data_IF_059467531896
#
_entry.id   IF_059467531896
#
_cell.length_a   1.000
_cell.length_b   1.000
_cell.length_c   1.000
_cell.angle_alpha   90.00
_cell.angle_beta   90.00
_cell.angle_gamma   90.00
#
_symmetry.space_group_name_H-M   'P 1'
#
loop_
_entity.id
_entity.type
_entity.pdbx_description
1 polymer ?
#
# COMPACT_ATOMS: atom_id res chain seq x y z
N UNK A 1 -8.19 -23.44 1.30
CA UNK A 1 -6.67 -22.52 1.46
C UNK A 1 -5.87 -21.71 0.49
N UNK A 2 -6.44 -20.75 -0.10
CA UNK A 2 -5.49 -19.99 -1.19
C UNK A 2 -4.41 -19.66 -0.04
N UNK A 3 -3.13 -19.92 -0.86
CA UNK A 3 -1.54 -19.17 0.19
C UNK A 3 -2.29 -17.46 -0.17
N UNK A 4 -1.42 -16.85 0.83
CA UNK A 4 -1.31 -15.53 0.37
C UNK A 4 -0.78 -14.75 -0.67
N UNK A 5 0.42 -15.63 -1.26
CA UNK A 5 0.77 -15.52 -2.44
C UNK A 5 -0.07 -15.74 -3.70
N UNK A 6 -1.16 -16.31 -3.51
CA UNK A 6 -2.43 -16.51 -4.81
C UNK A 6 -3.13 -15.08 -4.21
N UNK A 7 -3.24 -14.97 -3.50
CA UNK A 7 -4.31 -13.62 -3.24
C UNK A 7 -3.46 -12.12 -3.50
N UNK A 8 -2.07 -12.29 -3.56
CA UNK A 8 -1.11 -11.19 -4.06
C UNK A 8 -1.82 -10.54 -5.27
N UNK A 9 -1.62 -11.40 -6.40
CA UNK A 9 -2.13 -10.86 -7.47
C UNK A 9 -3.59 -10.61 -7.89
N UNK A 10 -4.44 -9.05 -7.97
CA UNK A 10 -5.56 -9.24 -8.56
C UNK A 10 -5.33 -10.22 -9.80
N UNK A 11 -6.42 -11.06 -10.55
CA UNK A 11 -6.56 -11.86 -12.11
C UNK A 11 -6.35 -10.05 -12.52
N UNK A 12 -5.30 -9.88 -12.70
CA UNK A 12 -5.04 -8.76 -13.62
C UNK A 12 -4.45 -9.27 -14.75
N UNK A 13 -5.74 -9.66 -16.32
CA UNK A 13 -5.04 -10.68 -17.44
C UNK A 13 -3.95 -10.56 -17.85
N UNK A 14 -3.02 -11.38 -17.93
CA UNK A 14 -1.81 -11.51 -18.43
C UNK A 14 -1.54 -10.07 -19.63
N UNK A 15 -2.63 -9.91 -20.73
CA UNK A 15 -2.75 -9.49 -21.85
C UNK A 15 -2.35 -7.70 -20.73
N UNK A 16 -2.81 -7.21 -20.12
CA UNK A 16 -2.64 -5.83 -19.26
C UNK A 16 -1.29 -5.75 -19.14
N UNK A 17 -0.85 -7.10 -18.30
CA UNK A 17 0.99 -6.97 -17.65
C UNK A 17 2.11 -7.08 -19.45
N UNK A 18 1.55 -7.66 -20.45
CA UNK A 18 2.35 -7.57 -21.64
C UNK A 18 2.18 -6.32 -22.23
N UNK A 19 0.81 -5.33 -21.97
CA UNK A 19 0.20 -4.57 -22.97
C UNK A 19 1.42 -3.14 -22.11
N UNK A 20 1.52 -2.81 -20.51
CA UNK A 20 1.65 -1.90 -19.84
C UNK A 20 3.41 -2.52 -19.63
N UNK A 21 3.79 -3.52 -19.45
CA UNK A 21 4.64 -3.82 -18.50
C UNK A 21 5.80 -3.19 -19.47
N UNK A 22 6.68 -3.92 -20.56
CA UNK A 22 7.18 -2.58 -21.48
C UNK A 22 7.63 -1.42 -21.15
N UNK A 23 6.23 -1.00 -21.32
CA UNK A 23 6.21 1.02 -21.33
C UNK A 23 6.80 1.21 -19.84
N UNK A 24 5.70 0.55 -18.57
CA UNK A 24 6.55 0.91 -17.27
C UNK A 24 8.06 0.50 -16.81
N UNK A 25 8.48 -0.71 -17.43
CA UNK A 25 10.06 -1.37 -17.11
C UNK A 25 10.78 -0.13 -18.48
N UNK A 26 10.22 0.08 -19.38
CA UNK A 26 11.07 1.35 -20.08
C UNK A 26 11.62 2.79 -19.06
N UNK A 27 10.13 3.22 -18.49
CA UNK A 27 9.96 4.35 -17.98
C UNK A 27 11.23 4.36 -16.51
N UNK A 28 10.72 2.97 -15.82
CA UNK A 28 11.66 3.12 -14.58
C UNK A 28 13.02 2.69 -14.68
N UNK A 29 13.75 2.24 -15.96
CA UNK A 29 15.13 2.18 -16.54
C UNK A 29 15.58 3.73 -16.68
N UNK A 30 14.68 4.95 -17.52
CA UNK A 30 15.51 5.69 -18.14
C UNK A 30 15.27 6.76 -16.99
N UNK A 31 14.33 6.72 -16.01
CA UNK A 31 14.28 7.77 -14.87
C UNK A 31 14.12 7.63 -13.54
N UNK A 32 15.28 6.36 -13.64
CA UNK A 32 15.73 6.39 -12.09
C UNK A 32 14.33 5.35 -11.58
N UNK A 33 14.26 4.15 -10.47
CA UNK A 33 13.64 3.76 -9.79
C UNK A 33 13.76 4.52 -8.38
N UNK A 34 12.27 5.13 -8.39
CA UNK A 34 12.61 6.24 -6.78
C UNK A 34 12.22 4.92 -5.61
N UNK A 35 12.61 4.70 -5.01
CA UNK A 35 12.65 4.07 -3.19
C UNK A 35 11.96 4.72 -2.59
N UNK A 36 10.63 4.13 -3.09
CA UNK A 36 9.47 4.76 -2.13
C UNK A 36 9.68 3.78 -1.07
N UNK A 37 9.68 4.60 0.44
CA UNK A 37 9.57 4.42 1.59
C UNK A 37 8.47 4.73 1.92
N UNK A 38 7.65 3.42 2.66
CA UNK A 38 6.56 3.99 3.49
C UNK A 38 6.88 4.54 5.13
N UNK A 39 6.03 5.87 5.00
CA UNK A 39 6.35 6.23 6.42
C UNK A 39 4.88 6.08 7.21
N UNK A 40 5.28 6.40 8.46
CA UNK A 40 4.27 6.24 9.50
C UNK A 40 3.05 7.22 9.53
N UNK A 41 3.29 8.28 8.80
CA UNK A 41 2.42 9.46 8.73
C UNK A 41 1.38 9.29 7.17
N UNK A 42 1.86 7.92 6.89
CA UNK A 42 0.96 7.80 5.62
C UNK A 42 -0.10 6.26 6.64
N UNK A 43 0.58 5.86 7.40
CA UNK A 43 -0.12 4.58 8.01
C UNK A 43 -1.78 5.01 8.60
N UNK A 44 -2.87 4.53 7.72
CA UNK A 44 -3.75 4.76 7.83
C UNK A 44 -4.50 4.10 8.87
N UNK A 45 -4.05 2.50 9.52
CA UNK A 45 -4.48 1.22 10.55
C UNK A 45 -4.27 0.36 10.16
N UNK A 46 -4.20 -0.90 11.11
CA UNK A 46 -4.67 -2.18 10.77
C UNK A 46 -6.02 -2.36 10.46
N UNK A 47 -6.68 -3.04 9.70
CA UNK A 47 -8.23 -3.60 9.11
C UNK A 47 -8.42 -5.12 9.52
N UNK A 48 -9.05 -5.54 10.21
CA UNK A 48 -9.18 -6.99 10.56
C UNK A 48 -9.95 -7.89 9.47
N UNK A 49 -9.33 -7.82 8.21
CA UNK A 49 -10.40 -8.67 7.45
C UNK A 49 -9.22 -8.73 5.95
N UNK A 50 -9.49 -10.16 5.76
CA UNK A 50 -8.87 -10.41 4.24
C UNK A 50 -8.71 -9.64 3.37
N UNK A 51 -7.47 -9.64 2.38
CA UNK A 51 -7.11 -8.88 1.66
C UNK A 51 -7.97 -8.54 -0.01
N UNK A 52 -8.61 -9.91 -0.25
CA UNK A 52 -9.24 -10.09 -1.28
C UNK A 52 -11.19 -9.34 -1.24
N UNK A 53 -11.01 -9.57 0.19
CA UNK A 53 -12.94 -8.84 1.01
C UNK A 53 -12.48 -6.96 0.79
N UNK A 54 -11.11 -6.90 0.97
CA UNK A 54 -10.90 -5.55 1.17
C UNK A 54 -10.50 -4.77 0.05
N UNK A 55 -10.30 -5.64 -1.11
CA UNK A 55 -9.72 -4.79 -2.41
C UNK A 55 -10.80 -4.88 -3.30
N UNK A 56 -11.79 -6.20 -2.99
CA UNK A 56 -13.06 -5.87 -3.85
C UNK A 56 -13.64 -5.06 -3.19
N UNK A 57 -13.92 -4.46 -1.92
CA UNK A 57 -14.65 -3.02 -1.44
C UNK A 57 -14.06 -2.13 -2.08
N UNK A 58 -12.77 -1.78 -1.92
CA UNK A 58 -12.08 -0.71 -2.85
C UNK A 58 -12.71 -0.59 -4.75
N UNK A 59 -12.53 -1.84 -4.98
CA UNK A 59 -12.82 -1.77 -6.17
C UNK A 59 -14.41 -1.14 -6.05
N UNK A 60 -15.63 -2.27 -5.66
CA UNK A 60 -16.74 -1.49 -5.73
C UNK A 60 -17.20 -0.07 -5.79
N UNK A 61 -16.38 0.51 -5.02
CA UNK A 61 -16.43 1.93 -4.83
C UNK A 61 -14.87 3.06 -5.50
N UNK A 62 -15.11 2.23 -6.52
CA UNK A 62 -14.31 2.82 -7.60
C UNK A 62 -12.98 3.44 -7.55
N UNK A 63 -12.23 2.47 -6.72
CA UNK A 63 -10.92 2.57 -6.28
C UNK A 63 -10.02 1.83 -7.64
N UNK A 64 -9.31 1.77 -8.17
CA UNK A 64 -8.44 0.95 -9.47
C UNK A 64 -7.42 0.39 -8.77
N UNK A 65 -6.78 -0.43 -9.17
CA UNK A 65 -5.89 -1.07 -9.06
C UNK A 65 -4.30 -0.20 -10.15
N UNK A 66 -3.16 -0.21 -9.16
CA UNK A 66 -2.53 0.47 -10.20
C UNK A 66 -1.13 -0.38 -10.38
N UNK A 67 -0.92 -0.66 -11.48
CA UNK A 67 0.22 -1.13 -11.78
C UNK A 67 1.90 -1.13 -11.38
N UNK A 68 1.97 0.50 -11.26
CA UNK A 68 3.21 1.08 -10.62
C UNK A 68 3.26 0.37 -9.58
N UNK A 69 2.84 -0.11 -8.35
CA UNK A 69 2.94 -0.82 -7.31
C UNK A 69 3.92 -1.70 -7.63
N UNK A 70 4.18 -2.55 -8.72
CA UNK A 70 5.30 -3.53 -9.16
C UNK A 70 6.71 -2.96 -8.84
N UNK A 71 6.87 -1.74 -8.73
CA UNK A 71 8.36 -1.01 -8.69
C UNK A 71 8.18 -0.36 -7.66
N UNK A 72 7.15 -0.35 -6.85
CA UNK A 72 7.59 0.02 -5.17
C UNK A 72 8.48 -0.99 -4.10
N UNK A 73 9.42 -1.04 -4.49
CA UNK A 73 10.04 -2.01 -3.44
C UNK A 73 9.83 -1.41 -1.76
N UNK A 74 9.01 -1.19 -1.46
CA UNK A 74 9.38 -0.53 0.30
C UNK A 74 10.73 -1.05 0.86
N UNK A 75 10.57 0.04 1.85
CA UNK A 75 12.31 -0.79 2.87
C UNK A 75 12.11 -1.96 3.74
N UNK A 76 12.63 -2.97 3.39
CA UNK A 76 12.81 -4.29 4.09
C UNK A 76 11.54 -4.83 5.05
N UNK A 77 11.14 -5.93 4.20
CA UNK A 77 10.81 -6.89 5.11
C UNK A 77 8.91 -7.54 4.67
N UNK A 78 8.21 -6.42 4.25
CA UNK A 78 7.25 -6.41 3.27
C UNK A 78 6.88 -6.76 1.87
N UNK A 79 6.62 -7.44 1.22
CA UNK A 79 6.27 -7.05 -0.36
C UNK A 79 4.95 -6.23 -0.41
N UNK A 80 4.82 -4.98 -0.93
CA UNK A 80 3.50 -4.43 -0.93
C UNK A 80 2.61 -5.60 -1.78
N UNK A 81 1.29 -5.79 -0.93
CA UNK A 81 0.37 -6.95 -1.41
C UNK A 81 -0.56 -6.18 -2.42
N UNK A 82 -0.62 -5.22 -2.68
CA UNK A 82 -1.04 -4.18 -3.93
C UNK A 82 -1.20 -2.05 -3.55
N UNK A 83 -0.83 -1.62 -4.71
CA UNK A 83 -1.73 -0.58 -4.57
C UNK A 83 -2.90 -0.03 -5.73
N UNK A 84 -3.94 1.02 -4.83
CA UNK A 84 -4.90 1.00 -5.31
C UNK A 84 -4.95 2.70 -5.37
N UNK A 85 -5.77 2.84 -6.24
CA UNK A 85 -6.26 4.73 -6.83
C UNK A 85 -7.39 4.70 -6.84
N UNK A 86 -7.89 6.26 -6.33
CA UNK A 86 -9.28 6.61 -6.18
C UNK A 86 -8.70 8.25 -6.96
N UNK A 87 -9.44 8.70 -7.90
CA UNK A 87 -9.56 9.58 -8.60
C UNK A 87 -11.10 10.15 -8.58
N UNK A 88 -11.64 10.99 -8.54
CA UNK A 88 -12.83 11.50 -8.76
C UNK A 88 -13.30 12.04 -9.91
N UNK A 89 -11.91 12.04 -11.21
CA UNK A 89 -12.01 12.04 -12.85
C UNK A 89 -10.93 11.39 -13.16
N UNK A 90 -11.17 11.22 -14.56
CA UNK A 90 -9.92 10.68 -15.18
C UNK A 90 -8.77 12.06 -15.68
N UNK A 91 -9.41 12.68 -15.33
CA UNK A 91 -8.37 14.33 -15.45
C UNK A 91 -8.31 14.75 -14.43
N UNK A 92 -8.52 14.16 -13.15
CA UNK A 92 -8.40 14.88 -11.68
C UNK A 92 -7.01 15.25 -12.04
N UNK A 93 -6.61 15.86 -11.28
CA UNK A 93 -4.95 16.58 -10.70
C UNK A 93 -4.58 15.35 -10.03
N UNK A 94 -5.10 15.21 -9.01
CA UNK A 94 -5.05 14.66 -7.43
C UNK A 94 -5.55 13.36 -7.39
N UNK A 95 -4.80 12.60 -6.77
CA UNK A 95 -5.51 10.90 -6.43
C UNK A 95 -4.88 10.51 -5.49
N UNK A 96 -5.86 9.89 -4.47
CA UNK A 96 -5.50 8.79 -3.40
C UNK A 96 -4.88 7.67 -3.91
N UNK A 97 -3.87 7.37 -3.46
CA UNK A 97 -2.91 6.29 -3.33
C UNK A 97 -2.74 6.03 -2.05
N UNK A 98 -3.67 3.96 -2.19
CA UNK A 98 -3.94 3.44 -1.07
C UNK A 98 -2.77 2.42 -1.48
N UNK A 99 -1.96 1.87 -0.07
CA UNK A 99 -0.70 1.02 -0.50
C UNK A 99 -1.17 -0.17 0.78
N UNK A 100 -1.34 -1.37 0.47
CA UNK A 100 -1.96 -2.51 1.42
C UNK A 100 -0.61 -3.70 1.65
N UNK A 101 -0.93 -4.00 2.78
CA UNK A 101 0.39 -4.73 3.24
C UNK A 101 -0.44 -5.96 4.04
N UNK A 102 -0.61 -7.07 3.87
CA UNK A 102 -1.13 -7.99 4.03
C UNK A 102 0.06 -9.28 4.64
N UNK A 103 -0.23 -9.33 6.50
CA UNK A 103 0.23 -9.67 7.48
C UNK A 103 0.55 -11.19 7.75
N UNK A 104 -0.82 -11.27 7.59
CA UNK A 104 -1.82 -13.00 8.00
C UNK A 104 -2.95 -12.84 6.55
N UNK A 105 -3.65 -13.96 6.34
CA UNK A 105 -5.11 -14.21 5.79
C UNK A 105 -5.93 -13.12 6.64
N UNK A 106 -5.86 -12.58 7.57
CA UNK A 106 -7.13 -12.27 8.32
C UNK A 106 -6.80 -10.76 8.34
N UNK A 107 -5.44 -10.10 7.98
CA UNK A 107 -5.42 -8.68 8.68
C UNK A 107 -4.27 -8.32 7.58
N UNK A 108 -4.66 -6.78 7.64
CA UNK A 108 -4.10 -5.90 6.44
C UNK A 108 -3.77 -4.44 7.42
N UNK A 109 -2.34 -4.07 6.93
CA UNK A 109 -1.81 -2.86 7.04
C UNK A 109 -2.11 -1.90 5.68
N UNK A 110 -3.05 -1.09 6.21
CA UNK A 110 -3.33 0.42 4.81
C UNK A 110 -2.77 1.28 5.64
N UNK A 111 -2.01 2.31 4.01
CA UNK A 111 -1.31 2.94 3.75
C UNK A 111 -1.82 3.98 3.31
N UNK A 112 -1.95 5.22 3.55
CA UNK A 112 -2.62 6.17 2.39
C UNK A 112 -1.63 7.56 2.12
N UNK A 113 -1.43 8.21 0.66
CA UNK A 113 -1.27 9.69 0.62
C UNK A 113 -1.69 10.50 -0.70
N UNK A 114 -2.11 11.06 -0.21
CA UNK A 114 -2.81 12.27 -1.60
C UNK A 114 -1.57 12.47 -2.67
N UNK A 115 -1.24 12.10 -4.07
CA UNK A 115 -0.70 12.99 -4.95
C UNK A 115 -1.21 13.36 -6.63
N UNK A 116 -0.23 13.63 -6.88
CA UNK A 116 -0.94 13.70 -8.70
C UNK A 116 -0.76 12.57 -8.98
N UNK A 117 -1.83 12.91 -10.28
CA UNK A 117 -2.41 11.95 -10.75
C UNK A 117 -1.39 11.29 -11.64
N UNK A 118 -1.11 9.83 -12.01
CA UNK A 118 -0.06 9.51 -13.02
C UNK A 118 -0.82 9.86 -14.51
N UNK A 119 -2.11 9.61 -14.84
CA UNK A 119 -2.70 10.08 -16.01
C UNK A 119 -2.24 11.18 -16.33
N UNK A 120 -2.54 12.62 -15.57
CA UNK A 120 -2.60 14.02 -16.05
C UNK A 120 -0.86 14.21 -15.20
N UNK A 121 -0.30 13.51 -14.57
CA UNK A 121 0.84 14.69 -14.28
C UNK A 121 1.95 13.40 -14.03
N UNK A 122 2.46 12.59 -14.73
CA UNK A 122 3.31 11.65 -15.08
C UNK A 122 4.54 12.35 -14.18
N UNK A 123 5.53 13.46 -15.09
CA UNK A 123 6.65 13.86 -14.42
C UNK A 123 6.53 14.41 -12.70
N UNK A 124 5.31 15.08 -12.06
CA UNK A 124 4.74 15.28 -10.40
C UNK A 124 4.85 14.06 -9.99
N UNK A 125 4.60 13.32 -10.51
CA UNK A 125 4.06 12.10 -9.51
C UNK A 125 5.50 11.01 -9.61
N UNK A 126 6.16 10.81 -10.60
CA UNK A 126 7.50 10.15 -10.06
C UNK A 126 8.49 11.06 -9.43
N UNK A 127 8.76 12.55 -9.83
CA UNK A 127 9.56 13.08 -8.87
C UNK A 127 8.53 13.60 -7.62
N UNK A 128 7.57 12.20 -7.35
CA UNK A 128 7.10 12.80 -5.80
C UNK A 128 6.32 14.16 -5.67
N UNK A 129 6.06 14.39 -6.58
CA UNK A 129 5.83 16.11 -6.07
C UNK A 129 4.49 16.28 -5.33
N UNK A 130 5.09 17.04 -4.39
CA UNK A 130 3.49 17.56 -3.31
C UNK A 130 2.75 16.19 -2.85
N UNK A 131 3.39 15.36 -2.80
CA UNK A 131 2.90 14.45 -1.62
C UNK A 131 2.61 14.12 -0.23
N UNK A 132 1.12 14.47 -0.10
CA UNK A 132 0.13 15.11 1.22
C UNK A 132 -0.39 13.59 1.93
N UNK A 133 0.56 13.18 2.71
CA UNK A 133 0.67 12.25 3.45
C UNK A 133 -0.32 12.01 4.51
N UNK A 134 -0.61 13.28 5.25
CA UNK A 134 -1.42 13.41 6.33
C UNK A 134 -3.07 13.41 6.01
N UNK A 135 -3.11 14.31 4.76
CA UNK A 135 -4.30 14.38 4.06
C UNK A 135 -4.68 12.90 3.14
N UNK A 136 -3.97 12.11 2.74
CA UNK A 136 -4.30 10.89 2.47
C UNK A 136 -4.65 10.51 2.91
N UNK A 137 -3.96 9.72 4.51
CA UNK A 137 -3.67 9.16 5.73
C UNK A 137 -5.45 9.53 6.05
N UNK A 138 -5.96 10.68 6.26
CA UNK A 138 -7.00 11.00 6.92
C UNK A 138 -8.33 10.98 6.16
N UNK A 139 -8.25 11.12 5.18
CA UNK A 139 -9.21 10.72 3.86
C UNK A 139 -9.65 9.24 3.76
N UNK A 140 -8.61 8.43 3.75
CA UNK A 140 -8.65 6.92 4.08
C UNK A 140 -9.10 6.19 4.73
N UNK A 141 -8.92 7.03 6.11
CA UNK A 141 -9.13 6.65 7.36
C UNK A 141 -10.86 6.93 7.74
N UNK A 142 -10.85 8.29 6.72
CA UNK A 142 -12.82 8.51 7.22
C UNK A 142 -13.71 7.33 6.04
N UNK A 143 -13.05 7.09 4.86
CA UNK A 143 -13.57 6.46 4.07
C UNK A 143 -13.65 5.48 3.98
N UNK A 144 -13.04 4.56 5.44
CA UNK A 144 -12.97 3.05 6.30
C UNK A 144 -14.31 3.43 6.91
N UNK A 145 -13.76 4.35 7.74
CA UNK A 145 -15.11 4.25 8.71
C UNK A 145 -16.49 4.77 8.20
N UNK A 146 -16.56 4.95 7.41
CA UNK A 146 -17.79 5.62 6.38
C UNK A 146 -18.03 4.31 5.86
N UNK A 147 -17.50 3.28 5.87
CA UNK A 147 -17.86 1.85 4.89
C UNK A 147 -18.26 1.02 6.17
N UNK A 148 -17.95 0.92 7.64
CA UNK A 148 -18.43 0.33 8.78
C UNK A 148 -17.13 -0.44 8.98
N UNK A 149 -16.15 -0.60 8.37
CA UNK A 149 -14.93 -0.90 8.59
C UNK A 149 -14.13 -0.60 9.83
N UNK A 150 -14.14 -1.47 10.67
CA UNK A 150 -12.93 -1.65 11.81
C UNK A 150 -11.37 -0.89 11.65
N UNK A 151 -11.13 -0.01 12.51
CA UNK A 151 -9.63 0.37 11.86
C UNK A 151 -8.81 0.51 13.23
N UNK A 152 -7.94 -0.44 13.42
CA UNK A 152 -7.30 -0.38 14.49
C UNK A 152 -5.75 0.88 14.24
N UNK A 153 -5.44 1.59 14.71
CA UNK A 153 -4.45 3.18 14.72
C UNK A 153 -3.44 2.24 14.96
N UNK A 154 -3.26 2.00 16.29
CA UNK A 154 -2.60 1.77 17.15
C UNK A 154 -1.63 0.54 16.66
N UNK A 155 -1.99 -0.75 16.37
CA UNK A 155 -1.79 -1.97 16.09
C UNK A 155 -0.41 -2.26 15.29
N UNK A 156 0.23 -1.35 14.95
CA UNK A 156 1.82 -1.35 14.11
C UNK A 156 2.66 -1.25 15.82
N UNK A 157 2.27 -0.08 16.20
CA UNK A 157 2.79 0.09 17.10
C UNK A 157 3.03 -0.91 18.65
N UNK A 158 2.21 -1.01 19.11
CA UNK A 158 2.18 -2.47 19.73
C UNK A 158 2.69 -3.44 19.12
N UNK A 159 2.85 -3.70 18.20
CA UNK A 159 3.42 -5.11 16.93
C UNK A 159 5.00 -4.29 17.74
N UNK A 160 5.29 -3.58 17.39
CA UNK A 160 6.85 -2.93 17.31
C UNK A 160 6.98 -2.88 18.74
N UNK A 161 6.68 -2.24 19.48
CA UNK A 161 7.00 -2.61 21.07
C UNK A 161 6.82 -4.16 21.89
N UNK A 162 6.05 -5.08 20.91
CA UNK A 162 5.93 -6.37 21.25
C UNK A 162 7.45 -7.04 20.69
N UNK A 163 7.52 -6.81 19.45
CA UNK A 163 8.65 -7.28 18.84
C UNK A 163 10.15 -6.90 19.65
N UNK A 164 9.99 -5.31 19.88
CA UNK A 164 11.58 -4.88 21.16
C UNK A 164 11.22 -6.09 22.19
N UNK A 165 10.03 -6.00 22.71
CA UNK A 165 10.26 -6.65 24.27
C UNK A 165 10.73 -8.43 23.55
N UNK A 166 10.26 -8.66 22.74
CA UNK A 166 10.79 -9.85 22.33
C UNK A 166 12.10 -10.37 21.93
N UNK A 167 12.90 -9.41 21.73
CA UNK A 167 14.20 -9.51 21.09
C UNK A 167 15.14 -8.76 22.50
N UNK A 168 14.82 -8.00 22.84
CA UNK A 168 15.15 -8.16 24.13
C UNK A 168 15.70 -9.44 25.23
N UNK A 169 14.36 -10.11 25.37
CA UNK A 169 14.04 -11.52 25.54
C UNK A 169 15.03 -12.39 25.57
N UNK A 170 15.33 -12.62 24.40
CA UNK A 170 16.11 -13.24 23.42
C UNK A 170 17.36 -12.80 23.53
N UNK A 171 17.92 -11.74 24.05
CA UNK A 171 19.17 -11.50 24.12
C UNK A 171 19.76 -11.74 25.33
N UNK A 172 19.05 -11.43 26.46
CA UNK A 172 19.29 -11.36 27.90
C UNK A 172 19.14 -13.15 27.90
N UNK A 173 18.60 -13.78 27.14
CA UNK A 173 18.52 -15.35 27.35
C UNK A 173 19.94 -16.02 26.89
N UNK A 174 20.17 -15.13 25.48
CA UNK A 174 21.98 -15.50 25.52
C UNK A 174 22.79 -15.61 26.43
N UNK A 175 22.85 -14.37 26.86
CA UNK A 175 24.03 -13.76 27.99
C UNK A 175 23.91 -14.88 28.74
N UNK A 176 23.05 -15.33 29.55
CA UNK A 176 22.89 -16.43 30.95
C UNK A 176 23.22 -17.40 30.13
N UNK A 177 23.57 -18.21 29.06
CA UNK A 177 24.60 -19.46 28.62
C UNK A 177 25.66 -19.12 28.49
#
# INVERSE_FOLDING_TARGET
MQSILETLEPNVPYRVRTRLGPVITRLGRTLGEPEYRLRDTEYVGTVQQPLDEFTETLRKHGFEWDPLAWYHQPAVGSEPNGSWTYRRSLLADRQIHVILIAHSPEYIDVFAHMEYSWLRHRIKHLRQVGIEREAGRSTMRQWIESHGIDVDVNSRRRRRVRDAVNDLRKYLVSISQ
#
